data_IF_513784452137
#
_entry.id   IF_513784452137
#
_cell.length_a   1.000
_cell.length_b   1.000
_cell.length_c   1.000
_cell.angle_alpha   90.00
_cell.angle_beta   90.00
_cell.angle_gamma   90.00
#
_symmetry.space_group_name_H-M   'P 1'
#
loop_
_entity.id
_entity.type
_entity.pdbx_description
1 polymer ?
#
# COMPACT_ATOMS: atom_id res chain seq x y z
N UNK A 1 15.11 -0.57 -12.65
CA UNK A 1 14.92 -1.64 -12.16
C UNK A 1 13.24 -2.01 -12.37
N UNK A 2 12.71 -3.41 -12.35
CA UNK A 2 11.86 -3.97 -12.16
C UNK A 2 11.08 -3.85 -10.70
N UNK A 3 10.41 -3.69 -10.36
CA UNK A 3 9.74 -3.10 -8.76
C UNK A 3 8.64 -4.71 -8.97
N UNK A 4 8.97 -5.44 -7.31
CA UNK A 4 8.42 -6.73 -7.52
C UNK A 4 7.84 -6.48 -5.70
N UNK A 5 6.73 -7.61 -5.58
CA UNK A 5 5.91 -7.18 -4.34
C UNK A 5 6.56 -8.20 -3.40
N UNK A 6 7.20 -8.11 -2.00
CA UNK A 6 7.66 -9.11 -0.86
C UNK A 6 6.75 -9.67 0.17
N UNK A 7 6.35 -10.39 0.69
CA UNK A 7 5.39 -10.59 1.73
C UNK A 7 6.47 -9.68 3.00
N UNK A 8 6.17 -9.22 4.09
CA UNK A 8 6.53 -9.03 5.15
C UNK A 8 7.17 -10.21 5.89
N UNK A 9 7.99 -10.66 6.42
CA UNK A 9 8.92 -11.98 7.50
C UNK A 9 9.70 -11.64 8.55
N UNK A 10 10.21 -12.56 8.84
CA UNK A 10 11.21 -11.96 10.03
C UNK A 10 12.44 -12.00 9.23
N UNK A 11 12.71 -11.87 8.02
CA UNK A 11 14.21 -11.34 7.14
C UNK A 11 13.97 -9.93 6.62
N UNK A 12 12.98 -9.13 6.46
CA UNK A 12 12.90 -7.89 5.93
C UNK A 12 12.37 -6.98 6.90
N UNK A 13 11.38 -7.31 8.14
CA UNK A 13 10.46 -6.37 8.56
C UNK A 13 11.37 -5.22 9.19
N UNK A 14 12.72 -5.39 9.65
CA UNK A 14 13.29 -3.91 10.14
C UNK A 14 13.46 -3.44 9.06
N UNK A 15 13.51 -3.63 7.74
CA UNK A 15 14.11 -3.21 6.70
C UNK A 15 12.64 -1.74 6.72
N UNK A 16 11.42 -2.82 6.71
CA UNK A 16 9.96 -2.16 6.66
C UNK A 16 10.15 -0.94 7.74
N UNK A 17 10.52 -1.52 8.99
CA UNK A 17 10.70 -0.28 10.20
C UNK A 17 11.67 1.11 9.96
N UNK A 18 12.66 0.99 8.98
CA UNK A 18 13.29 1.81 8.62
C UNK A 18 12.98 2.82 7.31
N UNK A 19 11.88 2.40 6.72
CA UNK A 19 11.37 3.29 6.03
C UNK A 19 10.86 4.76 6.43
N UNK A 20 10.88 5.54 5.57
CA UNK A 20 10.76 6.97 6.16
C UNK A 20 10.43 8.26 4.52
N UNK A 21 9.15 8.92 5.69
CA UNK A 21 8.91 9.59 4.46
C UNK A 21 9.54 10.67 4.55
N UNK A 22 8.98 11.94 3.23
CA UNK A 22 9.67 13.25 3.45
C UNK A 22 8.87 13.96 4.45
N UNK A 23 9.79 15.19 4.85
CA UNK A 23 9.16 15.95 5.85
C UNK A 23 8.08 16.21 5.39
N UNK A 24 6.89 16.41 6.96
CA UNK A 24 5.64 16.83 6.11
C UNK A 24 4.88 15.66 5.72
N UNK A 25 5.13 14.43 5.39
CA UNK A 25 4.56 13.82 4.48
C UNK A 25 3.93 12.29 5.47
N UNK A 26 4.47 12.16 6.88
CA UNK A 26 4.04 11.53 7.93
C UNK A 26 2.71 11.22 8.51
N UNK A 27 1.99 12.48 8.29
CA UNK A 27 0.24 12.79 8.37
C UNK A 27 -0.18 12.52 7.61
N UNK A 28 0.15 11.85 6.27
CA UNK A 28 -0.86 11.01 5.26
C UNK A 28 -0.81 9.58 5.03
N UNK A 29 -0.10 8.90 5.94
CA UNK A 29 0.37 7.09 5.86
C UNK A 29 0.46 7.10 7.06
N UNK A 30 0.30 6.25 7.95
CA UNK A 30 1.09 5.40 8.88
C UNK A 30 1.62 4.94 8.51
N UNK A 31 2.59 5.00 9.76
CA UNK A 31 4.56 4.45 9.59
C UNK A 31 3.90 2.60 9.52
N UNK A 32 4.65 1.90 8.83
CA UNK A 32 4.83 0.37 8.61
C UNK A 32 4.51 -0.35 9.87
N UNK A 33 4.89 0.36 10.72
CA UNK A 33 5.90 -0.28 12.18
C UNK A 33 3.90 -0.60 12.71
N UNK A 34 3.10 0.91 12.91
CA UNK A 34 1.56 0.70 13.21
C UNK A 34 0.79 -0.34 12.53
N UNK A 35 1.19 0.01 11.05
CA UNK A 35 0.58 -1.17 9.62
C UNK A 35 1.00 -2.64 10.23
N UNK A 36 1.94 -3.18 10.75
CA UNK A 36 2.02 -4.39 10.69
C UNK A 36 1.48 -4.72 12.09
N UNK A 37 1.48 -4.02 13.13
CA UNK A 37 0.48 -4.26 14.26
C UNK A 37 -1.03 -4.69 14.15
N UNK A 38 -1.29 -3.42 13.10
CA UNK A 38 -2.96 -3.86 12.50
C UNK A 38 -2.90 -5.17 11.91
N UNK A 39 -1.95 -5.52 11.05
CA UNK A 39 -1.96 -6.40 10.28
C UNK A 39 -1.71 -7.76 11.12
N UNK A 40 -1.33 -8.05 12.90
CA UNK A 40 -1.12 -9.25 13.53
C UNK A 40 -3.08 -9.20 13.37
N UNK A 41 -3.20 -7.95 13.69
CA UNK A 41 -5.30 -8.29 14.55
C UNK A 41 -6.21 -8.89 13.37
N UNK A 42 -5.57 -8.54 11.48
CA UNK A 42 -6.82 -8.69 10.79
C UNK A 42 -6.03 -9.87 9.98
N UNK A 43 -4.90 -10.48 10.26
CA UNK A 43 -3.71 -11.38 10.11
C UNK A 43 -4.50 -12.70 8.93
N UNK A 44 -6.06 -12.55 8.81
CA UNK A 44 -6.55 -14.18 7.90
C UNK A 44 -7.41 -13.16 6.88
N UNK A 45 -6.56 -11.84 7.01
CA UNK A 45 -7.63 -11.18 5.84
C UNK A 45 -6.91 -10.12 5.14
N UNK A 46 -5.82 -10.21 5.62
CA UNK A 46 -4.48 -9.17 5.31
C UNK A 46 -3.17 -9.44 4.72
N UNK A 47 -2.82 -8.65 3.44
CA UNK A 47 -1.43 -9.06 3.31
C UNK A 47 -0.58 -8.03 3.24
N UNK A 48 0.52 -7.87 4.25
CA UNK A 48 1.52 -6.63 4.07
C UNK A 48 2.83 -6.79 3.17
N UNK A 49 2.89 -6.07 2.02
CA UNK A 49 4.10 -6.40 1.46
C UNK A 49 5.03 -4.88 1.39
N UNK A 50 6.79 -5.25 1.39
CA UNK A 50 7.55 -4.77 0.92
C UNK A 50 7.68 -4.16 -0.51
N UNK A 51 7.60 -3.15 -0.60
CA UNK A 51 7.94 -2.60 -2.24
C UNK A 51 9.39 -2.81 -2.36
N UNK A 52 9.86 -3.63 -3.30
CA UNK A 52 11.43 -3.86 -4.06
C UNK A 52 11.34 -3.28 -5.21
N UNK A 53 13.04 -2.40 -5.17
CA UNK A 53 13.66 -2.45 -6.53
C UNK A 53 15.09 -3.25 -6.73
N UNK A 54 14.87 -4.09 -7.19
CA UNK A 54 15.91 -5.42 -7.01
C UNK A 54 16.32 -5.89 -6.00
N UNK A 55 17.08 -5.49 -5.29
CA UNK A 55 17.06 -6.44 -3.73
C UNK A 55 17.02 -5.24 -2.52
N UNK A 56 16.58 -4.14 -3.29
CA UNK A 56 16.44 -3.13 -1.77
C UNK A 56 15.14 -2.49 -1.45
N UNK A 57 14.73 -2.45 -0.12
CA UNK A 57 13.00 -2.38 -0.01
C UNK A 57 13.08 -0.90 -0.15
N UNK A 58 11.92 -0.54 -1.54
CA UNK A 58 11.82 0.95 -1.33
C UNK A 58 10.55 2.04 -0.61
N UNK A 59 9.56 0.99 -0.25
CA UNK A 59 8.32 1.24 -0.32
C UNK A 59 7.24 0.17 0.95
N UNK A 60 6.48 0.31 1.11
CA UNK A 60 5.52 -0.80 1.48
C UNK A 60 4.06 -0.09 1.51
N UNK A 61 3.58 -1.41 1.35
CA UNK A 61 1.59 -1.07 1.21
C UNK A 61 0.84 -2.26 1.94
N UNK A 62 0.00 -2.37 2.37
CA UNK A 62 -0.80 -3.49 2.55
C UNK A 62 -2.11 -3.43 2.38
N UNK A 63 -2.48 -4.93 1.74
CA UNK A 63 -3.90 -5.19 1.16
C UNK A 63 -4.41 -5.79 2.34
N UNK A 64 -5.70 -5.25 2.70
CA UNK A 64 -6.69 -5.79 3.53
C UNK A 64 -8.02 -6.40 2.99
N UNK A 65 -9.08 -7.26 3.03
CA UNK A 65 -10.00 -7.46 2.56
C UNK A 65 -11.08 -7.39 3.53
N UNK A 66 -12.30 -6.79 3.43
CA UNK A 66 -13.14 -6.80 4.41
C UNK A 66 -14.13 -7.84 3.76
N UNK A 67 -14.59 -8.40 4.23
CA UNK A 67 -15.83 -9.98 4.15
C UNK A 67 -17.07 -9.22 4.40
N UNK A 68 -17.44 -8.66 5.18
CA UNK A 68 -18.59 -7.90 4.98
C UNK A 68 -19.22 -7.21 4.25
N UNK A 69 -18.30 -6.31 3.02
CA UNK A 69 -18.79 -5.42 1.91
C UNK A 69 -19.36 -6.36 1.06
N UNK A 70 -18.50 -7.79 0.70
CA UNK A 70 -17.13 -7.39 0.40
C UNK A 70 -16.63 -6.52 -0.53
N UNK A 71 -14.83 -6.01 0.05
CA UNK A 71 -14.29 -5.38 -0.89
C UNK A 71 -12.96 -5.50 -0.32
N UNK A 72 -12.23 -5.15 -1.43
CA UNK A 72 -10.28 -5.31 -1.40
C UNK A 72 -10.26 -3.60 -0.68
N UNK A 73 -9.47 -2.99 0.20
CA UNK A 73 -8.78 -1.84 0.50
C UNK A 73 -7.22 -2.57 0.29
N UNK A 74 -6.94 -1.16 0.05
CA UNK A 74 -5.37 -0.54 -0.28
C UNK A 74 -5.33 -0.12 1.06
N UNK A 75 -4.02 0.16 2.16
CA UNK A 75 -3.48 0.69 2.90
C UNK A 75 -2.31 0.76 3.26
N UNK A 76 -2.07 2.06 3.91
CA UNK A 76 -0.93 1.87 3.99
C UNK A 76 -0.10 2.41 3.14
N UNK A 77 0.02 2.36 1.79
CA UNK A 77 1.18 2.66 0.40
C UNK A 77 1.57 4.00 0.75
N UNK A 78 3.03 3.73 1.12
CA UNK A 78 3.83 4.48 0.99
C UNK A 78 5.28 4.11 0.35
N UNK A 79 6.30 5.30 -0.90
CA UNK A 79 7.86 4.91 -0.91
C UNK A 79 8.83 5.90 -0.21
N UNK A 80 9.67 5.29 0.35
CA UNK A 80 11.14 6.05 1.21
C UNK A 80 11.07 7.13 0.47
N UNK A 81 10.75 8.26 1.09
CA UNK A 81 11.30 9.22 0.77
C UNK A 81 12.96 9.88 0.09
N UNK A 82 13.21 8.58 0.48
CA UNK A 82 14.80 8.85 -0.79
C UNK A 82 14.58 8.25 -2.21
N UNK A 83 13.56 7.39 -2.07
CA UNK A 83 13.34 6.72 -3.79
C UNK A 83 12.20 7.51 -4.44
N UNK A 84 11.15 8.44 -3.73
CA UNK A 84 10.56 9.21 -4.40
C UNK A 84 11.04 9.71 -6.05
N UNK A 85 10.11 9.67 -7.01
CA UNK A 85 10.36 10.20 -8.11
C UNK A 85 10.74 9.51 -9.13
N UNK A 86 10.77 8.35 -9.08
CA UNK A 86 11.20 7.44 -10.05
C UNK A 86 10.61 6.28 -10.84
N UNK A 87 8.86 6.81 -10.43
CA UNK A 87 7.75 6.03 -10.69
C UNK A 87 7.74 4.49 -10.02
N UNK A 88 7.87 4.43 -8.75
CA UNK A 88 8.23 3.30 -8.19
C UNK A 88 6.54 3.48 -7.40
N UNK A 89 6.17 3.91 -7.07
CA UNK A 89 4.80 3.99 -6.43
C UNK A 89 3.63 3.82 -7.75
N UNK A 90 3.71 3.93 -9.17
CA UNK A 90 2.46 4.09 -10.00
C UNK A 90 3.08 1.90 -10.27
N UNK A 91 4.36 1.54 -10.30
CA UNK A 91 4.75 0.46 -10.58
C UNK A 91 4.43 -0.54 -9.52
N UNK A 92 4.18 -0.25 -8.54
CA UNK A 92 3.55 -1.05 -7.00
C UNK A 92 2.15 -1.36 -6.60
N UNK A 93 1.18 0.03 -7.72
CA UNK A 93 0.22 0.21 -7.83
C UNK A 93 -0.30 -0.97 -8.27
N UNK A 94 0.02 -0.38 -9.83
CA UNK A 94 -0.29 -2.18 -10.63
C UNK A 94 0.06 -3.55 -10.31
N UNK A 95 1.28 -3.65 -9.76
CA UNK A 95 1.76 -5.01 -8.94
C UNK A 95 0.40 -5.46 -7.61
N UNK A 96 -0.19 -4.58 -7.02
CA UNK A 96 -1.22 -4.71 -5.80
C UNK A 96 -2.54 -5.13 -6.48
N UNK A 97 -2.89 -4.67 -7.66
CA UNK A 97 -4.22 -4.66 -8.00
C UNK A 97 -4.13 -5.75 -9.16
N UNK A 98 -2.97 -6.45 -9.32
CA UNK A 98 -2.39 -7.66 -9.89
C UNK A 98 -2.95 -8.72 -9.02
N UNK A 99 -2.54 -8.67 -8.26
CA UNK A 99 -2.53 -9.25 -7.13
C UNK A 99 -3.98 -9.53 -6.36
N UNK A 100 -5.08 -8.52 -5.99
CA UNK A 100 -6.11 -8.56 -6.23
C UNK A 100 -7.21 -9.15 -7.02
N UNK A 101 -6.74 -8.70 -8.24
CA UNK A 101 -7.58 -9.85 -9.20
C UNK A 101 -7.52 -11.52 -9.22
N UNK A 102 -6.67 -11.77 -8.56
CA UNK A 102 -6.13 -13.27 -8.52
C UNK A 102 -7.33 -13.25 -6.80
N UNK A 103 -7.84 -12.86 -6.32
CA UNK A 103 -8.58 -12.58 -5.10
C UNK A 103 -8.15 -13.82 -4.11
N UNK A 104 -7.07 -13.46 -3.38
CA UNK A 104 -6.29 -14.33 -2.36
C UNK A 104 -7.08 -14.32 -1.76
N UNK A 105 -8.36 -13.73 -0.89
CA UNK A 105 -8.97 -13.79 0.42
C UNK A 105 -10.73 -14.27 -0.06
N UNK A 106 -10.94 -14.05 -1.11
CA UNK A 106 -12.51 -14.08 -1.55
C UNK A 106 -12.71 -13.30 -2.76
N UNK A 107 -14.35 -13.43 -3.17
CA UNK A 107 -14.58 -12.82 -3.85
C UNK A 107 -15.36 -10.99 -3.91
N UNK A 108 -14.42 -10.26 -4.88
CA UNK A 108 -15.40 -8.54 -4.56
C UNK A 108 -15.01 -8.18 -6.50
N UNK A 109 -15.89 -7.19 -6.58
CA UNK A 109 -15.98 -6.45 -7.56
C UNK A 109 -15.70 -5.07 -7.56
N UNK A 110 -15.00 -4.65 -6.22
CA UNK A 110 -14.99 -3.72 -5.82
C UNK A 110 -13.27 -3.56 -4.95
N UNK A 111 -12.61 -2.70 -5.86
CA UNK A 111 -11.14 -2.08 -4.68
C UNK A 111 -11.48 -0.40 -4.33
N UNK A 112 -11.15 -0.17 -3.02
CA UNK A 112 -10.85 1.09 -2.25
C UNK A 112 -9.46 1.11 -1.86
N UNK A 113 -8.91 2.55 -2.05
CA UNK A 113 -8.32 3.03 -0.91
C UNK A 113 -8.40 4.29 -0.27
N UNK A 114 -8.02 3.70 0.55
CA UNK A 114 -7.87 5.66 1.86
C UNK A 114 -6.87 7.09 1.25
N UNK A 115 -7.03 8.04 1.06
CA UNK A 115 -5.86 8.80 1.02
C UNK A 115 -6.65 9.78 1.32
N UNK A 116 -5.71 10.30 2.13
CA UNK A 116 -5.91 12.10 2.21
C UNK A 116 -6.20 13.09 0.92
N UNK A 117 -7.19 14.07 1.05
CA UNK A 117 -7.53 14.98 -0.06
C UNK A 117 -6.17 15.81 0.37
N UNK A 118 -5.71 16.01 1.22
CA UNK A 118 -4.52 17.57 1.09
C UNK A 118 -3.44 16.25 0.49
N UNK A 119 -3.33 15.30 0.33
CA UNK A 119 -1.81 15.08 -0.89
C UNK A 119 -2.14 14.69 -2.02
N UNK A 120 -2.03 15.90 -2.94
CA UNK A 120 -2.13 16.14 -4.97
C UNK A 120 -1.65 15.02 -5.25
N UNK A 121 -0.40 14.44 -4.78
CA UNK A 121 0.45 13.68 -5.51
C UNK A 121 -0.41 11.93 -5.82
N UNK A 122 -0.39 11.73 -4.56
CA UNK A 122 -1.58 10.54 -4.50
C UNK A 122 -2.53 10.40 -5.18
N UNK A 123 -3.78 11.29 -4.56
CA UNK A 123 -4.65 11.57 -5.48
C UNK A 123 -4.89 11.54 -7.29
N UNK A 124 -3.77 12.06 -7.86
CA UNK A 124 -3.31 11.98 -8.90
C UNK A 124 -3.08 10.75 -9.56
N UNK A 125 -2.11 10.58 -8.78
CA UNK A 125 -1.94 9.06 -9.16
C UNK A 125 -2.81 7.61 -8.96
N UNK A 126 -3.59 7.98 -8.23
CA UNK A 126 -4.55 7.17 -7.96
C UNK A 126 -6.06 7.49 -9.21
N UNK A 127 -6.02 8.59 -9.40
CA UNK A 127 -7.08 8.93 -10.61
C UNK A 127 -6.56 8.08 -12.18
N UNK A 128 -5.11 8.08 -11.81
CA UNK A 128 -4.78 7.72 -13.16
C UNK A 128 -4.83 6.26 -13.37
N UNK A 129 -5.11 5.69 -12.05
CA UNK A 129 -5.75 4.14 -12.52
C UNK A 129 -7.27 4.02 -12.49
N UNK A 130 -7.64 5.21 -12.66
CA UNK A 130 -9.52 5.17 -13.18
C UNK A 130 -10.07 5.37 -11.55
N UNK A 131 -9.21 5.54 -10.26
CA UNK A 131 -9.86 5.53 -8.93
C UNK A 131 -10.97 6.54 -8.99
N UNK A 132 -11.99 6.61 -8.29
CA UNK A 132 -12.92 7.85 -8.23
C UNK A 132 -13.17 8.30 -7.20
N UNK A 133 -13.50 9.80 -6.77
CA UNK A 133 -13.56 10.09 -5.30
C UNK A 133 -14.98 9.85 -5.13
N UNK A 134 -15.22 9.28 -3.71
CA UNK A 134 -16.19 8.91 -3.38
C UNK A 134 -17.27 9.72 -2.37
N UNK A 135 -16.26 10.77 -1.63
CA UNK A 135 -16.85 11.31 -0.65
C UNK A 135 -16.47 11.50 0.66
N UNK A 136 -16.29 9.83 0.86
CA UNK A 136 -15.43 9.41 2.35
C UNK A 136 -14.31 9.92 2.54
N UNK A 137 -14.09 9.96 3.64
CA UNK A 137 -13.12 10.65 4.42
C UNK A 137 -12.23 9.24 5.30
N UNK A 138 -10.49 9.99 5.16
CA UNK A 138 -10.08 8.91 6.13
C UNK A 138 -9.92 8.82 7.14
#
# INVERSE_FOLDING_TARGET
MAITLRPITEDNFIDAFNLKLKDGQERFVSHPIRSLAQAYVYRDQCQPFGIYSGGLMVGYVMVIYDRDVPEYDIWHMMIDGSQQGNGFGKAALELVLNYIKGKPFGDSGRVALTSNKDNPAALNLYKSFGFELTGGED
#
